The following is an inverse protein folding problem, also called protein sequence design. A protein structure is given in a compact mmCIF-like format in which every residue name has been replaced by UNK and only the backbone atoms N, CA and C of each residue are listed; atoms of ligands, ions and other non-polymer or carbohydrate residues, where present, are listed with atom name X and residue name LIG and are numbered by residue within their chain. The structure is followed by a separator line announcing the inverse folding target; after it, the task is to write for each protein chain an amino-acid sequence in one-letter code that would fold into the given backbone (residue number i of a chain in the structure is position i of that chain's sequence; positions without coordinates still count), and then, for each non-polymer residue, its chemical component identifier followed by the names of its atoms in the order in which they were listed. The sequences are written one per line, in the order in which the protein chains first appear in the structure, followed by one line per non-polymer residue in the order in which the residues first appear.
data_IF_575529165415
#
_entry.id   IF_575529165415
#
_cell.length_a   1.000
_cell.length_b   1.000
_cell.length_c   1.000
_cell.angle_alpha   90.00
_cell.angle_beta   90.00
_cell.angle_gamma   90.00
#
_symmetry.space_group_name_H-M   'P 1'
#
loop_
_entity.id
_entity.type
_entity.pdbx_description
1 polymer ?
#
# COMPACT_ATOMS: atom_id res chain seq x y z
N UNK A 1 31.59 -16.35 32.37
CA UNK A 1 30.91 -17.11 31.62
C UNK A 1 30.77 -16.59 30.71
N UNK A 2 31.70 -16.08 30.14
CA UNK A 2 32.04 -15.06 28.46
C UNK A 2 32.14 -15.95 27.37
N UNK A 3 32.38 -17.42 27.02
CA UNK A 3 32.52 -18.11 25.85
C UNK A 3 31.20 -18.38 25.38
N UNK A 4 29.85 -18.88 26.61
CA UNK A 4 28.12 -19.13 26.06
C UNK A 4 27.89 -17.73 25.50
N UNK A 5 28.21 -16.36 26.15
CA UNK A 5 27.32 -15.58 25.87
C UNK A 5 28.21 -14.81 24.31
N UNK A 6 29.15 -15.46 24.21
CA UNK A 6 29.96 -14.70 23.33
C UNK A 6 30.29 -15.29 21.51
N UNK A 7 29.74 -16.69 22.00
CA UNK A 7 29.74 -17.56 20.64
C UNK A 7 28.38 -18.32 20.33
N UNK A 8 27.86 -18.60 21.44
CA UNK A 8 26.45 -19.48 21.27
C UNK A 8 25.57 -18.37 21.16
N UNK A 9 25.30 -17.02 22.11
CA UNK A 9 24.49 -16.38 22.06
C UNK A 9 24.48 -15.39 20.18
N UNK A 10 25.51 -15.47 19.70
CA UNK A 10 25.61 -14.69 18.33
C UNK A 10 25.03 -15.76 17.54
N UNK A 11 25.66 -16.86 17.70
CA UNK A 11 25.62 -18.06 16.52
C UNK A 11 23.69 -18.41 17.01
N UNK A 12 23.13 -18.68 17.99
CA UNK A 12 21.88 -18.56 18.31
C UNK A 12 20.91 -17.64 17.46
N UNK A 13 21.29 -16.44 17.59
CA UNK A 13 21.00 -15.02 17.00
C UNK A 13 20.70 -14.87 15.50
N UNK A 14 21.79 -15.24 14.86
CA UNK A 14 21.73 -16.05 13.38
C UNK A 14 20.46 -17.53 13.31
N UNK A 15 20.65 -18.06 13.82
CA UNK A 15 19.70 -19.70 13.47
C UNK A 15 18.14 -18.49 13.59
N UNK A 16 18.06 -18.37 14.63
CA UNK A 16 16.18 -17.41 14.87
C UNK A 16 16.36 -16.58 13.85
N UNK A 17 17.59 -15.56 13.33
CA UNK A 17 17.07 -14.69 12.12
C UNK A 17 17.23 -15.39 10.44
N UNK A 18 17.85 -16.46 10.75
CA UNK A 18 17.37 -16.94 9.20
C UNK A 18 15.89 -18.05 8.92
N UNK A 19 15.76 -17.86 10.16
CA UNK A 19 14.71 -18.87 10.69
C UNK A 19 12.90 -17.83 11.04
N UNK A 20 13.31 -16.93 10.81
CA UNK A 20 12.26 -15.45 10.78
C UNK A 20 12.57 -15.01 9.48
N UNK A 21 13.56 -15.12 8.92
CA UNK A 21 14.16 -14.28 7.40
C UNK A 21 12.68 -15.26 6.52
N UNK A 22 13.74 -16.88 6.66
CA UNK A 22 12.58 -17.99 5.78
C UNK A 22 11.08 -18.00 6.35
N UNK A 23 10.39 -17.69 7.27
CA UNK A 23 9.33 -17.68 8.06
C UNK A 23 8.58 -16.61 7.41
N UNK A 24 8.63 -15.18 7.00
CA UNK A 24 8.34 -14.30 6.79
C UNK A 24 8.09 -13.76 5.35
N UNK A 25 9.18 -14.54 4.62
CA UNK A 25 9.64 -14.60 3.46
C UNK A 25 8.33 -15.55 2.76
N UNK A 26 8.54 -17.14 3.63
CA UNK A 26 7.57 -17.56 3.58
C UNK A 26 5.80 -17.15 3.26
N UNK A 27 5.74 -15.90 4.40
CA UNK A 27 4.39 -15.85 4.57
C UNK A 27 3.39 -15.38 4.03
N UNK A 28 4.65 -14.33 2.68
CA UNK A 28 3.62 -13.90 1.75
C UNK A 28 3.28 -14.78 0.32
N UNK A 29 3.83 -16.16 0.69
CA UNK A 29 3.10 -16.83 -0.58
C UNK A 29 1.97 -18.28 0.27
N UNK A 30 1.70 -17.81 1.66
CA UNK A 30 0.50 -18.85 1.80
C UNK A 30 -0.70 -18.28 1.47
N UNK A 31 -1.51 -19.26 1.11
CA UNK A 31 -2.79 -19.05 0.13
C UNK A 31 -3.58 -17.62 0.78
N UNK A 32 -3.76 -17.72 3.01
CA UNK A 32 -4.15 -17.42 3.18
C UNK A 32 -4.03 -15.64 3.58
N UNK A 33 -2.71 -15.24 2.92
CA UNK A 33 -2.10 -13.86 2.50
C UNK A 33 -2.24 -13.44 0.77
N UNK A 34 -2.97 -14.35 0.14
CA UNK A 34 -3.07 -13.74 -0.84
C UNK A 34 -4.44 -13.98 -1.22
N UNK A 35 -5.69 -14.59 0.25
CA UNK A 35 -6.25 -14.52 0.08
C UNK A 35 -7.48 -13.08 0.38
N UNK A 36 -6.78 -12.38 0.36
CA UNK A 36 -7.21 -10.76 0.82
C UNK A 36 -7.51 -10.34 -0.66
N UNK A 37 -9.39 -10.15 -0.68
CA UNK A 37 -9.95 -9.69 -2.27
C UNK A 37 -9.38 -8.68 -2.41
N UNK A 38 -9.13 -8.64 -3.92
CA UNK A 38 -8.32 -7.53 -4.63
C UNK A 38 -9.41 -6.63 -4.13
N UNK A 39 -8.92 -5.06 -4.14
CA UNK A 39 -9.67 -3.85 -4.27
C UNK A 39 -10.57 -4.21 -5.36
N UNK A 40 -11.88 -3.99 -5.26
CA UNK A 40 -12.86 -4.00 -6.05
C UNK A 40 -12.84 -2.73 -5.88
N UNK A 41 -12.20 -1.75 -6.92
CA UNK A 41 -12.42 -0.80 -7.08
C UNK A 41 -13.82 -0.31 -8.18
N UNK A 42 -14.66 -0.17 -7.73
CA UNK A 42 -15.99 0.11 -8.57
C UNK A 42 -15.02 0.82 -9.77
N UNK A 43 -14.94 0.70 -11.10
CA UNK A 43 -13.89 1.16 -11.57
C UNK A 43 -13.77 2.66 -12.19
N UNK A 44 -13.07 3.40 -11.51
CA UNK A 44 -13.05 4.63 -11.54
C UNK A 44 -13.07 5.42 -12.71
N UNK A 45 -14.57 5.92 -12.31
CA UNK A 45 -14.87 6.44 -13.31
C UNK A 45 -14.38 7.71 -13.83
N UNK A 46 -13.76 7.30 -15.55
CA UNK A 46 -12.29 8.51 -15.24
C UNK A 46 -13.16 9.71 -15.51
N UNK A 47 -12.83 10.19 -14.96
CA UNK A 47 -12.99 11.81 -14.18
C UNK A 47 -13.03 12.81 -15.66
N UNK A 48 -14.12 12.21 -16.62
CA UNK A 48 -13.81 13.33 -18.07
C UNK A 48 -15.02 14.33 -17.09
N UNK A 49 -13.98 15.34 -17.06
CA UNK A 49 -14.63 16.43 -16.15
C UNK A 49 -15.96 16.79 -16.93
N UNK A 50 -16.90 16.19 -16.26
CA UNK A 50 -18.55 17.19 -16.31
C UNK A 50 -18.23 18.23 -15.63
N UNK A 51 -17.66 19.16 -16.47
CA UNK A 51 -18.02 20.64 -16.49
C UNK A 51 -19.21 20.91 -16.34
N UNK A 52 -19.87 21.04 -15.10
CA UNK A 52 -21.10 21.31 -14.61
C UNK A 52 -21.72 22.39 -15.34
N UNK A 53 -23.22 22.40 -16.68
CA UNK A 53 -23.23 23.48 -17.32
C UNK A 53 -24.23 24.26 -16.04
N UNK A 54 -24.27 24.09 -14.67
CA UNK A 54 -24.55 25.09 -13.66
C UNK A 54 -23.68 25.71 -13.88
N UNK A 55 -22.42 25.77 -13.30
CA UNK A 55 -20.92 27.01 -13.28
C UNK A 55 -20.74 27.44 -14.27
N UNK A 56 -21.14 26.98 -15.86
CA UNK A 56 -21.30 27.91 -16.70
C UNK A 56 -22.19 29.43 -16.92
N UNK A 57 -22.81 29.10 -16.14
CA UNK A 57 -24.04 29.96 -16.47
C UNK A 57 -23.98 31.43 -15.13
N UNK A 58 -23.60 30.28 -13.93
CA UNK A 58 -23.63 31.78 -12.61
C UNK A 58 -22.31 32.64 -12.45
N UNK A 59 -21.26 31.95 -13.10
CA UNK A 59 -19.86 32.82 -13.53
C UNK A 59 -20.03 33.91 -15.08
N UNK A 60 -21.15 33.51 -15.83
CA UNK A 60 -21.04 34.54 -16.52
C UNK A 60 -20.99 35.83 -17.22
N UNK A 61 -20.28 36.36 -16.17
CA UNK A 61 -20.21 38.33 -16.48
C UNK A 61 -19.80 38.37 -17.99
N UNK A 62 -20.74 38.86 -18.71
CA UNK A 62 -20.78 39.78 -20.21
C UNK A 62 -20.11 40.80 -19.97
N UNK A 63 -18.95 41.27 -20.34
CA UNK A 63 -18.08 42.48 -20.18
C UNK A 63 -19.05 43.06 -21.18
N UNK A 64 -19.45 44.38 -20.36
CA UNK A 64 -20.64 45.31 -21.01
C UNK A 64 -19.57 46.17 -22.42
N UNK A 65 -19.33 45.76 -23.00
CA UNK A 65 -19.75 46.05 -24.79
C UNK A 65 -20.50 47.51 -24.69
N UNK A 66 -20.16 48.53 -24.24
CA UNK A 66 -20.89 49.88 -24.41
C UNK A 66 -19.87 50.86 -24.11
#
# INVERSE_FOLDING_TARGET
MTIIRQYIAPFIALLVFLLALVAVSARIFLPEDMAAPAPIEEPAQKQAAAIDPMFLTVNYVPESVG
#
